data_IF_646458312778
#
_entry.id   IF_646458312778
#
_cell.length_a   1.000
_cell.length_b   1.000
_cell.length_c   1.000
_cell.angle_alpha   90.00
_cell.angle_beta   90.00
_cell.angle_gamma   90.00
#
_symmetry.space_group_name_H-M   'P 1'
#
loop_
_entity.id
_entity.type
_entity.pdbx_description
1 polymer ?
#
# COMPACT_ATOMS: atom_id res chain seq x y z
N UNK A 1 26.72 5.77 7.77
CA UNK A 1 26.09 4.84 6.91
C UNK A 1 27.01 4.06 5.84
N UNK A 2 27.59 3.04 5.25
CA UNK A 2 28.14 2.63 4.24
C UNK A 2 26.63 2.10 3.27
N UNK A 3 27.35 2.42 2.21
CA UNK A 3 26.59 2.31 0.61
C UNK A 3 25.67 1.35 0.80
N UNK A 4 26.02 0.27 1.06
CA UNK A 4 24.55 -1.11 1.11
C UNK A 4 23.84 -0.51 2.58
N UNK A 5 24.01 -0.28 3.61
CA UNK A 5 22.92 -0.04 4.50
C UNK A 5 22.02 1.54 3.66
N UNK A 6 22.67 2.23 3.10
CA UNK A 6 21.63 3.14 2.36
C UNK A 6 21.09 2.52 1.40
N UNK A 7 21.23 1.80 0.62
CA UNK A 7 20.38 0.79 -0.16
C UNK A 7 19.05 0.34 0.64
N UNK A 8 19.64 -0.47 1.43
CA UNK A 8 18.91 -1.70 2.37
C UNK A 8 17.64 -0.68 2.81
N UNK A 9 18.16 0.74 3.66
CA UNK A 9 17.45 1.80 3.98
C UNK A 9 16.06 1.85 3.10
N UNK A 10 16.54 2.56 1.90
CA UNK A 10 16.09 2.73 0.83
C UNK A 10 14.85 2.55 0.15
N UNK A 11 15.16 1.24 -0.40
CA UNK A 11 14.59 -0.18 -1.05
C UNK A 11 13.89 -0.97 -0.28
N UNK A 12 14.53 -1.40 1.29
CA UNK A 12 14.29 -2.72 2.05
C UNK A 12 12.93 -2.39 2.19
N UNK A 13 11.94 -1.19 2.99
CA UNK A 13 10.31 -0.83 2.89
C UNK A 13 9.48 -1.43 1.92
N UNK A 14 10.17 -1.31 0.94
CA UNK A 14 9.15 -1.58 -0.27
C UNK A 14 9.22 -2.85 -0.58
N UNK A 15 10.34 -3.38 -0.64
CA UNK A 15 10.65 -4.86 -0.99
C UNK A 15 9.98 -5.71 0.09
N UNK A 16 9.98 -5.10 1.52
CA UNK A 16 9.36 -6.23 2.65
C UNK A 16 8.11 -5.70 2.57
N UNK A 17 7.27 -4.84 2.21
CA UNK A 17 6.03 -4.55 2.05
C UNK A 17 5.69 -5.62 0.80
N UNK A 18 6.21 -5.60 -0.29
CA UNK A 18 5.83 -5.85 -1.30
C UNK A 18 5.71 -7.53 -1.67
N UNK A 19 6.30 -8.20 -0.44
CA UNK A 19 6.33 -9.32 0.16
C UNK A 19 5.28 -10.11 0.83
N UNK A 20 5.07 -9.07 1.93
CA UNK A 20 4.60 -9.41 2.93
C UNK A 20 3.06 -9.14 3.22
N UNK A 21 2.72 -8.61 2.01
CA UNK A 21 1.15 -7.93 1.49
C UNK A 21 0.48 -9.12 1.00
N UNK A 22 1.34 -9.79 -0.17
CA UNK A 22 0.77 -11.01 -0.92
C UNK A 22 0.92 -12.13 0.31
N UNK A 23 1.67 -12.62 1.10
CA UNK A 23 1.90 -13.41 2.39
C UNK A 23 0.17 -13.54 2.84
N UNK A 24 0.29 -12.31 3.67
CA UNK A 24 -0.91 -12.32 4.31
C UNK A 24 -2.26 -12.31 3.84
N UNK A 25 -2.19 -11.93 2.28
CA UNK A 25 -3.42 -11.83 2.26
C UNK A 25 -3.61 -13.05 1.23
N UNK A 26 -3.03 -14.04 1.09
CA UNK A 26 -3.25 -15.35 0.58
C UNK A 26 -3.24 -16.68 1.85
N UNK A 27 -2.68 -16.09 2.79
CA UNK A 27 -2.59 -16.89 4.05
C UNK A 27 -3.96 -17.45 4.45
N UNK A 28 -4.24 -18.62 3.85
CA UNK A 28 -5.77 -19.16 4.64
C UNK A 28 -6.53 -18.48 6.01
N UNK A 29 -7.72 -18.11 6.19
CA UNK A 29 -8.54 -17.42 7.03
C UNK A 29 -8.00 -17.72 8.19
N UNK A 30 -7.95 -19.26 8.49
CA UNK A 30 -7.86 -20.20 10.02
C UNK A 30 -6.27 -19.51 10.65
N UNK A 31 -5.79 -19.02 9.74
CA UNK A 31 -4.24 -18.54 10.80
C UNK A 31 -4.73 -17.37 11.71
N UNK A 32 -6.05 -16.47 10.79
CA UNK A 32 -6.20 -15.17 11.69
C UNK A 32 -7.56 -15.12 12.49
N UNK A 33 -8.27 -16.80 12.67
CA UNK A 33 -9.23 -17.14 13.61
C UNK A 33 -8.94 -16.83 15.60
N UNK A 34 -7.70 -16.63 15.57
CA UNK A 34 -7.04 -16.24 16.92
C UNK A 34 -7.35 -14.99 17.26
N UNK A 35 -7.22 -13.91 15.96
CA UNK A 35 -7.03 -12.44 16.06
C UNK A 35 -8.47 -12.34 15.95
N UNK A 36 -9.40 -13.04 14.99
CA UNK A 36 -10.77 -12.68 15.41
C UNK A 36 -11.45 -12.80 16.18
N UNK A 37 -11.38 -13.40 17.55
CA UNK A 37 -12.24 -13.52 18.74
C UNK A 37 -12.59 -12.23 19.80
N UNK A 38 -12.20 -10.98 19.17
CA UNK A 38 -12.74 -9.32 19.08
C UNK A 38 -13.80 -9.51 18.09
N UNK A 39 -15.02 -8.53 19.19
CA UNK A 39 -16.11 -8.53 18.22
C UNK A 39 -15.61 -7.51 16.56
N UNK A 40 -16.12 -8.10 15.51
CA UNK A 40 -15.70 -7.45 14.44
C UNK A 40 -16.35 -6.30 13.89
N UNK A 41 -15.89 -5.35 13.92
CA UNK A 41 -15.88 -4.06 13.77
C UNK A 41 -16.08 -3.92 12.35
N UNK A 42 -17.59 -3.20 11.84
CA UNK A 42 -18.11 -3.77 10.30
C UNK A 42 -17.25 -2.56 9.72
N UNK A 43 -16.71 -3.19 8.43
CA UNK A 43 -15.58 -2.49 7.85
C UNK A 43 -14.08 -2.51 8.59
N UNK A 44 -13.87 -2.63 9.19
CA UNK A 44 -12.57 -2.47 9.88
C UNK A 44 -11.38 -3.33 8.64
N UNK A 45 -11.83 -4.50 7.98
CA UNK A 45 -10.99 -4.88 6.86
C UNK A 45 -11.13 -4.54 6.09
N UNK A 46 -12.07 -3.60 5.23
CA UNK A 46 -11.74 -2.55 4.35
C UNK A 46 -10.27 -1.68 4.81
N UNK A 47 -10.66 -1.05 6.10
CA UNK A 47 -9.51 -0.14 6.99
C UNK A 47 -8.50 -0.63 6.62
N UNK A 48 -8.19 -2.24 7.02
CA UNK A 48 -6.42 -2.50 6.94
C UNK A 48 -6.18 -2.50 5.55
N UNK A 49 -7.09 -2.75 4.76
CA UNK A 49 -6.75 -2.73 3.42
C UNK A 49 -6.18 -1.01 2.77
N UNK A 50 -7.00 -0.41 2.94
CA UNK A 50 -6.20 1.00 2.72
C UNK A 50 -5.33 1.66 3.86
N UNK A 51 -4.95 1.13 4.70
CA UNK A 51 -3.74 1.26 5.51
C UNK A 51 -2.51 0.58 5.11
N UNK A 52 -2.66 -0.43 4.82
CA UNK A 52 -1.67 -1.49 4.15
C UNK A 52 -1.52 -1.37 2.08
N UNK A 53 -2.30 -0.46 1.53
CA UNK A 53 -1.63 0.01 0.47
C UNK A 53 -1.19 1.45 0.50
N UNK A 54 -1.45 2.34 1.59
CA UNK A 54 -1.14 3.84 1.91
C UNK A 54 0.38 3.60 2.35
N UNK A 55 0.14 2.52 3.55
CA UNK A 55 1.70 2.25 4.02
C UNK A 55 2.92 1.70 2.35
N UNK A 56 2.08 0.36 1.20
CA UNK A 56 3.24 0.12 0.66
C UNK A 56 3.41 1.35 -0.66
N UNK A 57 2.25 2.10 -1.38
CA UNK A 57 2.40 3.73 -1.98
C UNK A 57 3.73 5.19 -1.18
N UNK A 58 3.49 4.42 -0.04
CA UNK A 58 4.69 5.66 0.77
C UNK A 58 5.77 4.86 0.66
N UNK A 59 6.01 3.69 0.91
CA UNK A 59 7.49 2.60 0.64
C UNK A 59 7.60 2.67 -0.51
N UNK A 60 7.41 2.97 -1.77
CA UNK A 60 7.41 3.31 -3.26
C UNK A 60 7.50 4.57 -3.37
N UNK A 61 7.51 5.69 -2.63
CA UNK A 61 7.28 7.19 -2.55
C UNK A 61 8.82 7.14 -1.85
N UNK A 62 9.29 6.31 -1.46
CA UNK A 62 10.71 6.34 -0.63
C UNK A 62 11.80 6.09 -0.87
N UNK A 63 11.24 4.62 -1.25
CA UNK A 63 12.37 4.29 -2.60
C UNK A 63 12.45 5.16 -4.37
N UNK A 64 11.71 5.93 -4.26
CA UNK A 64 11.27 7.14 -5.42
C UNK A 64 13.27 8.25 -5.61
N UNK A 65 13.24 9.05 -6.60
CA UNK A 65 14.73 9.14 -6.65
C UNK A 65 14.10 10.85 -6.19
N UNK A 66 14.92 12.10 -5.51
CA UNK A 66 14.74 12.88 -4.92
C UNK A 66 14.11 13.88 -6.72
N UNK A 67 14.79 13.39 -7.91
CA UNK A 67 14.00 14.05 -8.37
C UNK A 67 12.47 13.69 -9.10
N UNK A 68 12.77 12.35 -8.94
CA UNK A 68 11.32 12.02 -9.68
C UNK A 68 10.03 12.37 -8.68
N UNK A 69 10.75 12.73 -6.76
CA UNK A 69 9.39 12.65 -6.02
C UNK A 69 8.85 14.47 -6.76
N UNK A 70 9.72 15.56 -7.22
CA UNK A 70 9.30 16.91 -7.62
C UNK A 70 7.74 16.85 -8.83
N UNK A 71 7.61 15.37 -9.34
CA UNK A 71 6.90 15.92 -10.41
C UNK A 71 5.64 15.16 -10.05
N UNK A 72 4.61 15.27 -10.48
CA UNK A 72 3.58 14.69 -10.30
C UNK A 72 3.12 13.64 -10.36
N UNK A 73 4.08 13.15 -11.93
CA UNK A 73 3.34 12.28 -13.35
C UNK A 73 4.12 10.84 -12.31
N UNK A 74 5.39 10.29 -11.34
CA UNK A 74 5.80 9.36 -11.01
C UNK A 74 5.14 9.11 -9.54
N UNK A 75 4.45 10.29 -8.79
CA UNK A 75 3.97 9.96 -7.69
C UNK A 75 2.63 9.20 -8.00
N UNK A 76 2.05 9.76 -9.18
CA UNK A 76 0.33 9.39 -9.42
C UNK A 76 0.80 7.71 -10.42
N UNK A 77 1.67 7.44 -10.87
CA UNK A 77 1.84 6.51 -11.27
C UNK A 77 2.94 4.80 -10.19
N UNK A 78 3.11 5.37 -9.16
CA UNK A 78 2.99 4.37 -8.57
C UNK A 78 2.15 3.92 -7.01
N UNK A 79 0.94 5.24 -7.20
CA UNK A 79 -0.21 5.08 -6.28
C UNK A 79 -0.53 3.63 -7.22
N UNK A 80 -0.86 4.37 -8.54
CA UNK A 80 -1.59 2.76 -9.89
C UNK A 80 -1.08 1.85 -10.02
N UNK A 81 0.74 1.83 -9.72
CA UNK A 81 0.81 0.73 -9.84
C UNK A 81 0.81 -0.26 -8.33
N UNK A 82 0.63 0.55 -7.06
CA UNK A 82 0.39 0.18 -5.80
C UNK A 82 -1.14 -0.78 -5.92
N UNK A 83 -2.02 0.10 -6.37
CA UNK A 83 -3.63 -0.36 -7.02
C UNK A 83 -3.80 -1.46 -8.00
N UNK A 84 -3.16 -1.04 -8.86
CA UNK A 84 -2.61 -2.76 -9.91
C UNK A 84 -2.30 -3.88 -9.28
N UNK A 85 -1.30 -3.82 -8.69
CA UNK A 85 -1.29 -4.90 -7.73
C UNK A 85 -2.04 -5.53 -6.47
N UNK A 86 -2.88 -4.47 -5.65
CA UNK A 86 -4.24 -5.27 -4.88
C UNK A 86 -5.13 -5.39 -5.67
N UNK A 87 -5.58 -4.91 -6.94
CA UNK A 87 -6.58 -5.53 -7.71
C UNK A 87 -5.95 -6.86 -7.94
N UNK A 88 -4.30 -7.25 -8.81
CA UNK A 88 -4.51 -8.45 -8.97
C UNK A 88 -4.11 -9.63 -7.29
N UNK A 89 -3.61 -9.50 -6.98
CA UNK A 89 -4.13 -9.94 -5.40
C UNK A 89 -5.59 -10.18 -4.91
N UNK A 90 -6.30 -9.40 -5.16
CA UNK A 90 -8.21 -9.76 -5.12
C UNK A 90 -8.23 -10.90 -6.21
N UNK A 91 -8.09 -10.74 -7.11
CA UNK A 91 -8.26 -11.93 -8.22
C UNK A 91 -7.62 -12.61 -8.00
N UNK A 92 -6.07 -12.52 -7.37
CA UNK A 92 -5.71 -14.01 -6.76
C UNK A 92 -6.06 -14.97 -5.61
N UNK A 93 -6.65 -14.18 -4.98
CA UNK A 93 -7.70 -14.44 -3.45
C UNK A 93 -8.54 -15.37 -4.21
N UNK A 94 -9.35 -14.88 -4.87
CA UNK A 94 -10.89 -15.69 -5.83
C UNK A 94 -10.37 -16.89 -6.37
N UNK A 95 -9.10 -17.17 -6.95
CA UNK A 95 -8.26 -17.45 -7.80
C UNK A 95 -7.72 -19.03 -6.99
N UNK A 96 -7.35 -19.12 -5.67
CA UNK A 96 -5.87 -19.69 -5.95
C UNK A 96 -6.31 -20.16 -4.28
N UNK A 97 -7.24 -18.67 -3.76
CA UNK A 97 -7.96 -19.74 -2.13
C UNK A 97 -9.03 -20.41 -2.10
N UNK A 98 -9.31 -20.73 -1.28
CA UNK A 98 -10.62 -21.81 -1.01
C UNK A 98 -11.68 -20.90 0.18
N UNK A 99 -10.84 -20.05 1.25
CA UNK A 99 -11.32 -19.95 2.02
C UNK A 99 -11.55 -18.08 2.29
N UNK A 100 -10.86 -17.67 1.12
CA UNK A 100 -11.12 -16.06 0.62
C UNK A 100 -11.52 -15.86 -0.52
N UNK A 101 -12.85 -14.74 -0.16
CA UNK A 101 -13.24 -14.26 -1.46
C UNK A 101 -13.10 -12.96 -2.16
N UNK A 102 -12.98 -13.11 -3.67
CA UNK A 102 -12.35 -12.10 -4.20
C UNK A 102 -13.84 -10.75 -3.67
N UNK A 103 -13.39 -9.43 -3.32
CA UNK A 103 -14.56 -8.31 -2.56
C UNK A 103 -13.59 -7.33 -3.76
N UNK A 104 -14.58 -7.00 -4.57
CA UNK A 104 -14.68 -5.28 -5.27
C UNK A 104 -14.03 -4.37 -4.15
N UNK A 105 -14.86 -4.02 -3.25
CA UNK A 105 -14.72 -3.19 -1.91
C UNK A 105 -13.50 -3.17 -1.69
N UNK A 106 -12.54 -4.50 -1.63
CA UNK A 106 -11.34 -4.42 -0.91
C UNK A 106 -10.10 -3.77 -2.15
N UNK A 107 -10.82 -4.41 -3.63
CA UNK A 107 -9.53 -3.27 -3.96
C UNK A 107 -9.99 -2.12 -4.51
N UNK A 108 -11.40 -1.78 -3.95
CA UNK A 108 -11.37 -0.08 -3.79
C UNK A 108 -10.63 0.50 -2.40
N UNK A 109 -10.84 0.07 -1.58
CA UNK A 109 -9.86 0.48 -0.37
C UNK A 109 -8.21 0.33 -0.59
N UNK A 110 -7.67 -0.93 -1.04
CA UNK A 110 -6.60 -0.87 -1.74
C UNK A 110 -6.56 0.68 -2.30
N UNK A 111 -6.77 1.05 -3.77
CA UNK A 111 -6.66 2.01 -4.44
C UNK A 111 -6.89 3.09 -3.86
N UNK A 112 -7.84 3.47 -2.62
CA UNK A 112 -7.87 4.69 -1.67
C UNK A 112 -6.76 4.48 -0.50
N UNK A 113 -6.61 3.71 -0.46
CA UNK A 113 -5.74 3.73 0.48
C UNK A 113 -3.89 4.52 -0.04
N UNK A 114 -3.73 3.80 -1.13
CA UNK A 114 -2.81 3.93 -1.97
C UNK A 114 -2.65 5.59 -3.06
N UNK A 115 -3.91 5.75 -3.12
CA UNK A 115 -4.15 7.50 -3.81
C UNK A 115 -4.00 8.58 -2.72
N UNK A 116 -4.73 8.30 -1.62
CA UNK A 116 -4.70 9.52 -0.17
C UNK A 116 -3.81 9.59 -0.30
N UNK A 117 -2.44 8.63 0.44
CA UNK A 117 -1.20 8.83 0.85
C UNK A 117 -0.40 9.75 0.01
N UNK A 118 -0.12 9.78 -1.00
CA UNK A 118 0.31 10.47 -2.66
C UNK A 118 -0.58 11.43 -2.29
N UNK A 119 -1.54 11.95 -2.30
CA UNK A 119 -2.74 13.19 -2.81
C UNK A 119 -1.82 14.23 -1.50
N UNK A 120 -2.16 13.29 -0.27
CA UNK A 120 -2.07 14.24 0.93
C UNK A 120 -0.42 14.70 1.06
N UNK A 121 0.72 13.61 0.33
CA UNK A 121 1.92 14.25 -0.01
C UNK A 121 1.86 15.15 -1.14
N UNK A 122 1.40 15.36 -1.99
CA UNK A 122 1.51 15.99 -2.75
C UNK A 122 0.83 17.82 -2.57
N UNK A 123 -0.41 17.75 -1.87
CA UNK A 123 -0.98 18.66 -1.47
C UNK A 123 -0.08 19.45 -0.10
N UNK A 124 0.53 18.59 0.49
CA UNK A 124 1.73 18.72 1.65
C UNK A 124 2.73 19.60 1.13
N UNK A 125 3.22 19.40 -0.14
CA UNK A 125 4.68 19.72 -0.85
C UNK A 125 4.02 21.24 -1.52
N UNK A 126 2.61 21.21 -2.07
CA UNK A 126 2.26 22.34 -3.09
C UNK A 126 2.10 23.49 -1.91
N UNK A 127 1.46 23.24 -0.78
CA UNK A 127 1.36 24.36 0.08
C UNK A 127 2.87 24.78 0.95
N UNK A 128 3.72 24.28 1.04
CA UNK A 128 5.29 24.64 1.34
C UNK A 128 5.65 25.45 0.53
N UNK A 129 5.67 25.02 -0.60
CA UNK A 129 6.16 25.79 -1.75
C UNK A 129 5.49 27.29 -1.90
N UNK A 130 3.75 27.29 -1.75
CA UNK A 130 3.33 28.93 -2.04
C UNK A 130 3.52 29.55 -0.71
N UNK A 131 4.30 29.04 -0.30
CA UNK A 131 4.65 30.19 1.64
C UNK A 131 5.97 30.69 1.81
N UNK A 132 6.54 30.41 0.16
CA UNK A 132 8.23 30.88 0.40
C UNK A 132 8.06 31.84 -0.83
N UNK A 133 7.04 31.88 -1.35
CA UNK A 133 6.69 32.87 -1.91
C UNK A 133 6.29 34.37 -1.81
#
# INVERSE_FOLDING_TARGET
MNRWSQRCYRYGPAVALSLLIPLLSLLPARFFSRLASTPSVPGMDKLFHALMYAALSLSFYHALSPNARQRPAPLLALAACASIYGALLECGQGLLTHSRAMDPWDALANTAGAFSVILAIMLGTHVLFSRHE
#
